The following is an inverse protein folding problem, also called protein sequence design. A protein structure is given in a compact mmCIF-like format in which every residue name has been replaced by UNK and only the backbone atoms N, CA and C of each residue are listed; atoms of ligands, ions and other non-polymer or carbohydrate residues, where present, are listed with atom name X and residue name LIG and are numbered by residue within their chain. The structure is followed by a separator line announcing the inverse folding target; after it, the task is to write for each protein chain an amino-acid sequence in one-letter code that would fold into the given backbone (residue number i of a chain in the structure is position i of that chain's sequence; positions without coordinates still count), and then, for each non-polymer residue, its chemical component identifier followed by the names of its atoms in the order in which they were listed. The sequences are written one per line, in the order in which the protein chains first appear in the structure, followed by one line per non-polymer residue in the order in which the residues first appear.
data_IF_829795693136
#
_entry.id   IF_829795693136
#
_cell.length_a   1.000
_cell.length_b   1.000
_cell.length_c   1.000
_cell.angle_alpha   90.00
_cell.angle_beta   90.00
_cell.angle_gamma   90.00
#
_symmetry.space_group_name_H-M   'P 1'
#
loop_
_entity.id
_entity.type
_entity.pdbx_description
1 polymer ?
#
# COMPACT_ATOMS: atom_id res chain seq x y z
N UNK A 1 -9.05 2.20 3.21
CA UNK A 1 -8.89 2.91 4.32
C UNK A 1 -8.22 1.76 5.30
N UNK A 2 -7.52 2.03 6.11
CA UNK A 2 -6.14 1.25 7.25
C UNK A 2 -5.70 1.52 8.11
N UNK A 3 -5.81 0.90 8.76
CA UNK A 3 -4.98 1.71 10.09
C UNK A 3 -3.83 0.20 11.16
N UNK A 4 -3.30 1.05 11.17
CA UNK A 4 -1.68 0.11 11.94
C UNK A 4 -1.52 0.80 13.44
N UNK A 5 -2.34 -0.39 14.35
CA UNK A 5 -2.47 0.34 15.81
C UNK A 5 -1.26 -0.47 16.20
N UNK A 6 -0.99 0.39 17.52
CA UNK A 6 0.25 0.51 18.52
C UNK A 6 -0.15 0.49 19.81
N UNK A 7 -1.28 -0.35 20.75
CA UNK A 7 -1.94 -0.22 21.73
C UNK A 7 -0.58 -0.10 22.77
N UNK A 8 -0.21 -0.59 23.14
CA UNK A 8 0.98 -0.45 24.01
C UNK A 8 1.72 1.09 23.78
N UNK A 9 1.71 1.43 23.00
CA UNK A 9 2.48 2.68 22.86
C UNK A 9 1.25 3.80 22.59
N UNK A 10 0.14 3.59 22.87
CA UNK A 10 -0.86 4.77 22.88
C UNK A 10 -1.65 5.04 21.53
N UNK A 11 -1.03 4.63 20.07
CA UNK A 11 -0.89 5.01 18.75
C UNK A 11 -1.65 4.57 17.76
N UNK A 12 -2.37 5.49 17.16
CA UNK A 12 -2.79 4.58 15.49
C UNK A 12 -2.05 5.56 14.78
N UNK A 13 -1.75 4.59 13.51
CA UNK A 13 -1.69 5.63 12.60
C UNK A 13 -2.89 5.27 11.17
N UNK A 14 -3.25 6.18 10.49
CA UNK A 14 -4.30 5.82 9.88
C UNK A 14 -3.88 6.33 8.40
N UNK A 15 -4.13 4.82 7.58
CA UNK A 15 -3.43 4.81 6.43
C UNK A 15 -4.63 5.28 4.97
N UNK A 16 -4.45 6.42 4.40
CA UNK A 16 -5.17 6.34 3.11
C UNK A 16 -4.35 6.25 1.63
N UNK A 17 -4.93 5.50 1.04
CA UNK A 17 -4.36 5.43 -0.54
C UNK A 17 -4.84 5.49 -1.52
N UNK A 18 -4.49 6.20 -2.51
CA UNK A 18 -5.21 6.35 -3.71
C UNK A 18 -4.93 6.02 -4.92
N UNK A 19 -5.17 5.14 -6.21
CA UNK A 19 -5.00 5.08 -6.96
C UNK A 19 -4.30 3.53 -7.06
N UNK A 20 -4.24 3.09 -5.75
CA UNK A 20 -3.69 1.14 -5.23
C UNK A 20 -5.48 0.86 -4.79
N UNK A 21 -5.51 -0.40 -5.61
CA UNK A 21 -6.67 -1.14 -5.12
C UNK A 21 -6.13 -2.50 -4.14
N UNK A 22 -4.23 -2.76 -4.43
CA UNK A 22 -3.68 -4.06 -3.52
C UNK A 22 -2.41 -3.28 -2.59
N UNK A 23 -2.46 -3.99 -1.72
CA UNK A 23 -1.90 -3.78 -0.62
C UNK A 23 -0.82 -4.85 -0.36
N UNK A 24 0.33 -4.92 -0.41
CA UNK A 24 1.45 -6.09 -0.18
C UNK A 24 1.70 -5.99 2.01
N UNK A 25 1.50 -7.13 2.65
CA UNK A 25 2.00 -6.91 3.62
C UNK A 25 3.25 -7.85 4.22
N UNK A 26 4.52 -7.58 4.75
CA UNK A 26 5.95 -8.28 4.33
C UNK A 26 6.11 -8.09 6.20
N UNK A 27 6.55 -9.37 6.53
CA UNK A 27 6.74 -9.37 8.18
C UNK A 27 8.02 -10.48 7.42
N UNK A 28 9.84 -9.56 7.71
CA UNK A 28 10.38 -10.63 7.46
C UNK A 28 10.89 -11.02 8.85
N UNK A 29 11.37 -12.74 8.72
CA UNK A 29 11.75 -13.39 9.79
C UNK A 29 12.75 -12.78 10.32
N UNK A 30 12.31 -13.00 11.95
CA UNK A 30 13.17 -12.43 13.13
C UNK A 30 13.33 -11.07 13.18
N UNK A 31 12.45 -10.41 12.51
CA UNK A 31 12.54 -8.58 12.85
C UNK A 31 11.23 -7.97 13.14
N UNK A 32 11.45 -7.32 14.14
CA UNK A 32 10.28 -6.63 14.92
C UNK A 32 9.66 -5.35 14.05
N UNK A 33 9.65 -5.33 13.08
CA UNK A 33 8.91 -4.55 12.02
C UNK A 33 8.08 -5.35 11.20
N UNK A 34 6.77 -4.64 10.63
CA UNK A 34 6.36 -5.39 9.16
C UNK A 34 6.53 -4.36 8.17
N UNK A 35 6.19 -4.46 6.77
CA UNK A 35 5.96 -3.81 5.54
C UNK A 35 4.59 -3.31 5.56
N UNK A 36 4.20 -2.29 5.31
CA UNK A 36 2.23 -2.26 4.79
C UNK A 36 2.65 -1.71 3.28
N UNK A 37 2.55 -2.25 2.09
CA UNK A 37 3.13 -1.17 0.97
C UNK A 37 1.66 -1.36 -0.03
N UNK A 38 0.78 0.12 0.17
CA UNK A 38 0.34 0.14 -0.77
C UNK A 38 0.40 0.00 -2.24
N UNK A 39 0.34 -0.71 -3.47
CA UNK A 39 0.41 -0.68 -4.74
C UNK A 39 -0.28 -0.69 -5.56
N UNK A 40 0.12 -0.70 -7.03
CA UNK A 40 -1.20 -0.15 -7.97
C UNK A 40 -1.52 -1.62 -8.31
N UNK A 41 -0.68 -2.81 -8.42
CA UNK A 41 -0.90 -3.97 -9.23
C UNK A 41 -0.03 -5.12 -8.03
N UNK A 42 -0.80 -6.67 -8.11
CA UNK A 42 0.02 -7.44 -7.28
C UNK A 42 1.26 -7.90 -8.06
N UNK A 43 1.61 -8.66 -7.18
CA UNK A 43 2.72 -9.50 -7.47
C UNK A 43 2.85 -10.14 -8.70
N UNK A 44 3.41 -9.94 -10.11
CA UNK A 44 3.79 -10.96 -11.26
C UNK A 44 2.33 -10.66 -12.70
N UNK A 45 1.79 -9.29 -11.93
CA UNK A 45 0.59 -8.76 -12.85
C UNK A 45 1.10 -8.97 -14.03
N UNK A 46 2.15 -8.42 -14.22
CA UNK A 46 2.66 -8.56 -16.06
C UNK A 46 2.48 -9.90 -16.73
N UNK A 47 2.34 -11.02 -15.77
CA UNK A 47 2.29 -12.39 -16.65
C UNK A 47 0.91 -12.70 -16.32
N UNK A 48 -0.01 -12.16 -15.58
CA UNK A 48 -1.66 -12.54 -14.93
C UNK A 48 -2.21 -12.32 -16.54
N UNK A 49 -3.42 -12.58 -16.76
CA UNK A 49 -4.33 -12.71 -17.39
C UNK A 49 -5.00 -11.16 -17.27
N UNK A 50 -5.30 -10.28 -18.31
CA UNK A 50 -5.86 -8.81 -18.31
C UNK A 50 -5.15 -8.11 -17.16
N UNK A 51 -3.94 -8.29 -16.95
CA UNK A 51 -3.03 -6.97 -16.47
C UNK A 51 -3.77 -6.57 -15.05
N UNK A 52 -3.76 -7.42 -14.00
CA UNK A 52 -4.73 -6.77 -12.81
C UNK A 52 -4.05 -5.42 -12.10
N UNK A 53 -4.47 -4.32 -12.19
CA UNK A 53 -3.65 -3.18 -11.59
C UNK A 53 -2.96 -2.46 -12.86
N UNK A 54 -2.28 -2.78 -13.70
CA UNK A 54 -1.41 -2.02 -14.38
C UNK A 54 -2.15 -1.12 -15.08
N UNK A 55 -1.75 -0.14 -15.73
CA UNK A 55 -2.36 1.04 -16.57
C UNK A 55 -1.01 1.03 -17.96
N UNK A 56 -1.41 0.94 -18.78
CA UNK A 56 -1.00 1.45 -20.02
C UNK A 56 -0.98 2.90 -19.95
N UNK A 57 0.68 3.69 -19.83
CA UNK A 57 0.70 4.76 -20.52
C UNK A 57 1.08 4.96 -21.87
N UNK A 58 0.72 5.83 -22.29
CA UNK A 58 0.91 6.26 -24.08
C UNK A 58 1.55 7.68 -23.75
N UNK A 59 2.58 8.16 -24.65
CA UNK A 59 3.75 9.27 -24.33
C UNK A 59 2.68 10.45 -24.14
N UNK A 60 3.20 11.28 -22.96
CA UNK A 60 2.56 12.33 -22.58
C UNK A 60 1.44 11.95 -21.75
N UNK A 61 0.56 10.63 -21.45
CA UNK A 61 0.31 9.89 -20.12
C UNK A 61 0.68 10.00 -19.04
N UNK A 62 -0.08 9.71 -17.83
CA UNK A 62 0.78 9.93 -16.52
C UNK A 62 -0.42 9.13 -15.44
N UNK A 63 -0.19 8.48 -14.88
CA UNK A 63 -0.71 8.11 -13.65
C UNK A 63 -0.19 8.93 -12.31
N UNK A 64 -1.07 8.22 -11.63
CA UNK A 64 -0.81 9.21 -9.87
C UNK A 64 -0.99 8.21 -8.48
N UNK A 65 -0.22 7.58 -7.97
CA UNK A 65 -0.24 7.06 -6.31
C UNK A 65 -0.51 8.20 -5.55
N UNK A 66 -1.26 8.07 -4.85
CA UNK A 66 -1.01 9.10 -3.33
C UNK A 66 -1.11 7.99 -2.16
N UNK A 67 -0.42 8.51 -0.76
CA UNK A 67 -0.35 7.87 0.33
C UNK A 67 -0.18 8.92 1.36
N UNK A 68 -1.03 8.78 2.39
CA UNK A 68 -1.46 9.75 3.25
C UNK A 68 -1.41 8.51 5.03
N UNK A 69 -0.73 9.24 5.85
CA UNK A 69 -0.32 8.49 6.89
C UNK A 69 -0.76 9.25 8.12
N UNK A 70 -1.80 9.59 9.08
CA UNK A 70 -2.04 10.16 10.09
C UNK A 70 -2.23 9.84 11.31
N UNK A 71 -1.10 10.28 11.94
CA UNK A 71 -0.70 9.86 13.39
C UNK A 71 -2.38 9.88 14.04
N UNK A 72 -2.75 9.47 15.05
CA UNK A 72 -3.86 9.54 15.95
C UNK A 72 -3.10 9.04 17.60
N UNK A 73 -3.14 9.71 18.46
CA UNK A 73 -3.20 9.00 20.06
C UNK A 73 -4.25 8.86 20.40
N UNK A 74 -4.02 7.54 20.96
CA UNK A 74 -5.56 6.80 21.21
C UNK A 74 -5.62 7.04 22.97
#
# INVERSE_FOLDING_TARGET
HSVISQPDLGYELHCHATGSEYFLVFCPPGLDFFCFEPVSHPVNAHHLPGHPGLSLLRQGESMRLGVTLSYRAL
#
